data_IF_721995631102
#
_entry.id   IF_721995631102
#
_cell.length_a   1.000
_cell.length_b   1.000
_cell.length_c   1.000
_cell.angle_alpha   90.00
_cell.angle_beta   90.00
_cell.angle_gamma   90.00
#
_symmetry.space_group_name_H-M   'P 1'
#
loop_
_entity.id
_entity.type
_entity.pdbx_description
1 polymer ?
#
# COMPACT_ATOMS: atom_id res chain seq x y z
N UNK A 1 58.79 -0.90 46.29
CA UNK A 1 57.41 0.64 45.87
C UNK A 1 57.93 0.64 44.29
N UNK A 2 56.59 0.73 43.67
CA UNK A 2 55.72 0.78 43.33
C UNK A 2 55.44 -0.21 41.77
N UNK A 3 54.49 -0.89 41.78
CA UNK A 3 54.14 -1.26 40.34
C UNK A 3 52.85 -0.31 40.12
N UNK A 4 53.22 0.18 38.74
CA UNK A 4 52.26 1.22 38.51
C UNK A 4 50.97 -0.07 37.13
N UNK A 5 49.84 -0.11 37.69
CA UNK A 5 49.00 -1.16 36.83
C UNK A 5 48.75 0.27 36.32
N UNK A 6 48.80 0.13 34.72
CA UNK A 6 47.77 0.91 33.54
C UNK A 6 46.84 0.52 33.00
N UNK A 7 45.78 0.53 34.29
CA UNK A 7 44.47 0.48 33.83
C UNK A 7 43.99 0.92 32.49
N UNK A 8 43.95 0.54 31.05
CA UNK A 8 43.80 1.03 30.04
C UNK A 8 42.07 0.51 29.79
N UNK A 9 41.77 1.89 29.91
CA UNK A 9 39.70 1.73 29.76
C UNK A 9 39.59 1.60 28.34
N UNK A 10 39.59 0.23 27.71
CA UNK A 10 38.99 0.31 26.07
C UNK A 10 37.51 1.01 26.56
N UNK A 11 37.12 2.26 25.99
CA UNK A 11 35.42 2.33 26.15
C UNK A 11 35.30 1.84 24.76
N UNK A 12 34.62 0.50 24.61
CA UNK A 12 33.37 0.27 23.50
C UNK A 12 32.52 1.37 23.40
N UNK A 13 32.33 2.03 22.53
CA UNK A 13 31.02 2.84 22.30
C UNK A 13 30.14 2.29 21.70
N UNK A 14 29.34 1.47 22.50
CA UNK A 14 28.21 0.80 21.82
C UNK A 14 27.52 2.04 20.92
N UNK A 15 27.73 1.59 19.59
CA UNK A 15 27.40 2.49 18.70
C UNK A 15 25.50 2.26 18.63
N UNK A 16 25.04 2.73 19.34
CA UNK A 16 23.54 3.31 19.45
C UNK A 16 23.01 3.37 17.57
N UNK A 17 22.37 2.46 17.80
CA UNK A 17 21.96 2.32 16.07
C UNK A 17 21.40 3.71 16.04
N UNK A 18 22.18 4.66 15.08
CA UNK A 18 21.72 5.89 14.81
C UNK A 18 20.13 5.28 14.14
N UNK A 19 18.76 5.98 14.66
CA UNK A 19 17.55 6.37 13.91
C UNK A 19 17.88 6.96 12.55
N UNK A 20 17.07 6.57 11.28
CA UNK A 20 17.10 7.02 10.00
C UNK A 20 16.69 8.28 10.07
N UNK A 21 17.15 8.95 9.24
CA UNK A 21 16.74 10.35 8.53
C UNK A 21 16.14 9.84 7.13
N UNK A 22 14.75 10.33 6.98
CA UNK A 22 14.06 10.29 5.66
C UNK A 22 13.61 11.62 5.36
N UNK A 23 13.48 11.58 4.01
CA UNK A 23 12.65 13.21 3.68
C UNK A 23 10.90 12.58 4.20
N UNK A 24 10.47 14.01 3.96
CA UNK A 24 8.84 13.37 4.49
C UNK A 24 8.27 14.51 3.66
N UNK A 25 6.91 13.99 2.55
CA UNK A 25 6.37 14.91 2.47
C UNK A 25 4.90 13.91 1.62
N UNK A 26 3.61 14.47 1.22
CA UNK A 26 2.69 14.03 0.61
C UNK A 26 2.14 15.29 -0.10
N UNK A 27 1.85 14.79 -1.70
CA UNK A 27 1.40 15.43 -2.58
C UNK A 27 0.03 14.98 -3.67
N UNK A 28 -0.91 15.47 -3.89
CA UNK A 28 -2.17 14.82 -4.23
C UNK A 28 -2.03 15.42 -6.09
N UNK A 29 -2.38 15.08 -6.89
CA UNK A 29 -2.19 15.54 -7.97
C UNK A 29 -1.21 16.09 -9.09
N UNK A 30 0.22 15.53 -7.94
CA UNK A 30 1.70 16.00 -8.75
C UNK A 30 2.46 14.45 -8.53
N UNK A 31 3.14 14.92 -9.23
CA UNK A 31 4.27 13.26 -9.45
C UNK A 31 5.29 13.46 -8.96
N UNK A 32 5.78 14.32 -7.95
CA UNK A 32 6.57 14.06 -7.26
C UNK A 32 6.10 15.08 -6.03
N UNK A 33 7.09 15.04 -4.80
CA UNK A 33 6.54 16.07 -3.55
C UNK A 33 8.23 16.58 -3.16
N UNK A 34 8.37 17.81 -2.24
CA UNK A 34 9.68 18.51 -2.01
C UNK A 34 9.43 18.29 -0.47
N UNK A 35 10.41 17.56 0.51
CA UNK A 35 10.03 17.34 1.93
C UNK A 35 10.93 17.39 2.71
N UNK A 36 10.79 17.70 3.36
CA UNK A 36 12.49 18.29 5.00
C UNK A 36 12.58 16.31 5.35
N UNK A 37 13.88 16.56 5.83
CA UNK A 37 14.96 15.44 6.23
C UNK A 37 14.26 15.23 7.83
N UNK A 38 13.24 14.19 8.36
CA UNK A 38 13.12 14.04 9.62
C UNK A 38 13.58 12.84 9.72
N UNK A 39 13.77 12.90 11.61
CA UNK A 39 14.05 11.38 11.93
C UNK A 39 12.95 10.59 12.32
N UNK A 40 13.39 9.34 11.55
CA UNK A 40 12.55 7.85 12.00
C UNK A 40 12.02 8.06 13.22
N UNK A 41 10.70 7.30 13.84
CA UNK A 41 10.63 6.95 15.16
C UNK A 41 10.73 5.74 15.21
N UNK A 42 10.77 4.61 14.77
CA UNK A 42 11.25 3.04 14.76
C UNK A 42 12.73 3.30 14.32
N UNK A 43 13.24 2.48 15.06
CA UNK A 43 15.08 1.68 14.73
C UNK A 43 15.19 0.78 14.14
N UNK A 44 13.94 0.26 13.44
CA UNK A 44 13.83 -0.67 12.30
C UNK A 44 13.02 -0.22 11.03
N UNK A 45 12.70 1.30 11.22
CA UNK A 45 12.28 2.28 10.20
C UNK A 45 13.11 2.37 8.91
N UNK A 46 12.89 2.56 8.00
CA UNK A 46 13.21 2.41 6.27
C UNK A 46 12.57 3.75 6.01
N UNK A 47 13.55 4.18 4.91
CA UNK A 47 12.82 5.37 4.33
C UNK A 47 12.40 4.91 3.04
N UNK A 48 10.93 5.36 2.96
CA UNK A 48 10.18 4.75 1.65
C UNK A 48 9.70 5.97 0.82
N UNK A 49 9.32 5.95 -0.35
CA UNK A 49 8.82 7.01 -1.35
C UNK A 49 7.84 5.90 -2.00
N UNK A 50 6.38 6.33 -2.15
CA UNK A 50 5.45 5.86 -2.60
C UNK A 50 4.61 6.58 -3.60
N UNK A 51 3.50 5.85 -4.43
CA UNK A 51 2.64 6.31 -5.69
C UNK A 51 1.63 5.76 -5.53
N UNK A 52 0.71 6.24 -5.17
CA UNK A 52 -0.66 5.62 -5.73
C UNK A 52 -1.43 6.67 -7.10
N UNK A 53 -2.02 4.95 -7.57
CA UNK A 53 -3.01 5.45 -9.29
C UNK A 53 -4.79 4.90 -8.12
N UNK A 54 -5.59 5.74 -7.83
CA UNK A 54 -6.92 5.70 -7.65
C UNK A 54 -7.88 5.90 -8.13
N UNK A 55 -8.34 4.95 -8.91
CA UNK A 55 -9.57 5.15 -10.38
C UNK A 55 -10.61 5.06 -10.02
N UNK A 56 -11.89 5.45 -10.14
CA UNK A 56 -12.90 5.41 -9.47
C UNK A 56 -14.17 6.25 -10.45
N UNK A 57 -15.15 5.14 -11.31
CA UNK A 57 -15.79 5.54 -12.62
C UNK A 57 -14.92 6.10 -13.63
N UNK A 58 -13.54 5.91 -14.24
CA UNK A 58 -12.92 6.73 -15.11
C UNK A 58 -11.88 7.54 -14.36
N UNK A 59 -12.42 8.49 -13.23
CA UNK A 59 -12.01 9.65 -12.61
C UNK A 59 -10.52 8.85 -11.81
N UNK A 60 -9.32 9.31 -12.32
CA UNK A 60 -7.79 9.31 -11.51
C UNK A 60 -7.40 10.41 -10.73
N UNK A 61 -6.76 9.63 -9.71
CA UNK A 61 -6.41 10.50 -8.75
C UNK A 61 -5.05 9.49 -8.24
N UNK A 62 -4.20 10.85 -8.66
CA UNK A 62 -2.62 10.25 -8.25
C UNK A 62 -2.18 10.94 -6.76
N UNK A 63 -1.46 10.45 -6.30
CA UNK A 63 -0.81 10.85 -5.15
C UNK A 63 0.97 10.52 -4.83
N UNK A 64 1.36 10.99 -4.33
CA UNK A 64 2.65 10.98 -3.95
C UNK A 64 3.02 11.15 -2.58
N UNK A 65 3.61 10.08 -1.94
CA UNK A 65 4.70 10.40 -0.30
C UNK A 65 5.92 9.90 -0.41
N UNK A 66 6.44 10.51 0.53
CA UNK A 66 7.66 10.34 1.38
C UNK A 66 7.68 10.11 2.68
N UNK A 67 8.41 9.38 3.36
CA UNK A 67 8.80 9.37 4.74
C UNK A 67 9.51 8.10 5.21
N UNK A 68 8.79 7.21 6.25
CA UNK A 68 9.51 6.31 7.19
C UNK A 68 8.22 5.70 7.14
N UNK A 69 8.48 4.29 7.44
CA UNK A 69 8.22 2.91 7.44
C UNK A 69 8.81 1.72 8.06
N UNK A 70 8.51 0.71 8.98
CA UNK A 70 8.50 -0.10 9.19
C UNK A 70 8.20 -1.65 8.15
N UNK A 71 7.43 -1.41 7.01
CA UNK A 71 6.82 -2.37 6.51
C UNK A 71 7.42 -2.53 5.50
N UNK A 72 8.83 -3.03 5.11
CA UNK A 72 9.61 -3.87 4.64
C UNK A 72 9.09 -4.79 3.48
N UNK A 73 7.88 -5.54 3.60
CA UNK A 73 6.97 -6.38 2.99
C UNK A 73 6.01 -5.47 1.07
N UNK A 74 6.22 -3.89 1.69
CA UNK A 74 5.80 -2.72 0.76
C UNK A 74 6.42 -2.91 -0.38
N UNK A 75 8.01 -2.89 -0.12
CA UNK A 75 9.02 -1.99 -1.08
C UNK A 75 9.05 -3.05 -2.41
N UNK A 76 9.22 -2.68 -3.49
CA UNK A 76 9.40 -2.75 -4.74
C UNK A 76 8.32 -4.05 -4.96
N UNK A 77 7.02 -3.93 -4.29
CA UNK A 77 5.87 -4.76 -5.05
C UNK A 77 5.18 -3.58 -5.34
N UNK A 78 4.19 -3.57 -6.79
CA UNK A 78 2.80 -3.19 -7.09
C UNK A 78 1.87 -3.73 -6.44
N UNK A 79 0.93 -3.77 -5.73
CA UNK A 79 -0.44 -3.53 -4.91
C UNK A 79 -1.69 -3.75 -5.56
N UNK A 80 -2.24 -4.05 -5.85
CA UNK A 80 -3.49 -3.73 -7.00
C UNK A 80 -4.85 -4.03 -6.05
N UNK A 81 -5.70 -2.98 -5.83
CA UNK A 81 -7.25 -3.51 -5.51
C UNK A 81 -8.16 -3.13 -6.59
N UNK A 82 -8.87 -4.20 -7.20
CA UNK A 82 -9.57 -4.10 -8.18
C UNK A 82 -11.21 -4.57 -7.61
N UNK A 83 -11.79 -3.74 -8.05
CA UNK A 83 -13.42 -3.82 -7.76
C UNK A 83 -14.33 -3.73 -9.07
N UNK A 84 -15.01 -3.41 -9.51
CA UNK A 84 -16.47 -3.16 -10.56
C UNK A 84 -16.03 -1.98 -10.83
N UNK A 85 -16.34 -1.06 -10.92
CA UNK A 85 -15.81 0.51 -10.98
C UNK A 85 -14.52 1.48 -10.28
N UNK A 86 -14.30 0.31 -9.44
CA UNK A 86 -12.68 1.06 -8.66
C UNK A 86 -11.71 0.05 -8.65
N UNK A 87 -10.59 0.88 -8.95
CA UNK A 87 -9.14 0.48 -8.87
C UNK A 87 -8.02 1.09 -8.21
N UNK A 88 -7.38 0.57 -7.37
CA UNK A 88 -6.23 1.12 -6.67
C UNK A 88 -5.44 0.42 -6.98
N UNK A 89 -4.10 1.11 -7.55
CA UNK A 89 -2.54 0.43 -7.76
C UNK A 89 -1.60 1.44 -6.69
N UNK A 90 -0.70 1.08 -5.98
CA UNK A 90 0.29 1.21 -5.12
C UNK A 90 1.44 0.74 -5.36
N UNK A 91 2.56 1.36 -5.18
CA UNK A 91 4.21 1.12 -5.61
C UNK A 91 4.81 2.00 -4.73
N UNK A 92 5.63 1.18 -3.89
CA UNK A 92 6.96 1.70 -3.12
C UNK A 92 7.68 1.20 -3.47
N UNK A 93 9.16 2.20 -3.32
CA UNK A 93 10.65 1.82 -3.36
C UNK A 93 11.09 2.74 -1.84
N UNK A 94 11.92 1.31 -1.65
CA UNK A 94 12.60 2.02 -0.07
C UNK A 94 14.08 1.69 -0.14
N UNK A 95 15.03 2.36 0.88
CA UNK A 95 16.13 2.41 1.16
C UNK A 95 16.44 2.70 2.52
N UNK A 96 17.95 2.52 2.66
CA UNK A 96 18.11 2.70 4.26
C UNK A 96 19.45 3.01 4.45
N UNK A 97 19.69 4.53 3.85
CA UNK A 97 20.54 5.14 4.61
C UNK A 97 19.77 6.66 4.47
N UNK A 98 20.30 7.73 4.74
CA UNK A 98 19.90 8.99 5.49
C UNK A 98 19.52 9.50 3.59
N UNK A 99 18.12 10.24 3.87
CA UNK A 99 17.23 10.93 2.85
C UNK A 99 17.20 9.93 1.16
N UNK A 100 17.84 8.77 1.71
CA UNK A 100 17.57 8.62 0.16
C UNK A 100 16.70 8.43 -0.57
N UNK A 101 15.82 8.35 -0.09
CA UNK A 101 14.13 8.08 -0.67
C UNK A 101 13.88 9.63 -1.73
N UNK A 102 14.92 9.85 -2.21
CA UNK A 102 14.73 11.08 -2.49
C UNK A 102 14.50 11.03 -4.57
N UNK A 103 13.95 12.30 -5.11
CA UNK A 103 13.44 11.68 -6.71
C UNK A 103 12.36 11.35 -6.93
N UNK A 104 12.05 11.64 -7.91
CA UNK A 104 10.86 11.20 -8.45
C UNK A 104 10.25 9.59 -8.87
N UNK A 105 9.00 9.21 -8.37
CA UNK A 105 8.66 7.70 -8.55
C UNK A 105 7.83 7.75 -9.53
N UNK A 106 7.95 6.84 -10.16
CA UNK A 106 6.99 6.19 -11.34
C UNK A 106 6.39 4.67 -10.82
N UNK A 107 4.81 4.89 -11.59
CA UNK A 107 4.25 3.20 -11.29
C UNK A 107 4.79 2.53 -12.25
N UNK A 108 5.02 1.70 -12.15
CA UNK A 108 5.44 0.52 -13.11
C UNK A 108 4.26 -0.13 -14.04
N UNK A 109 4.85 -0.55 -14.70
CA UNK A 109 3.69 -0.96 -15.99
C UNK A 109 2.93 -2.02 -15.52
N UNK A 110 1.45 -1.63 -15.93
CA UNK A 110 0.65 -2.75 -15.03
C UNK A 110 0.57 -3.63 -16.26
N UNK A 111 -0.05 -5.13 -15.28
CA UNK A 111 -0.60 -6.05 -15.99
C UNK A 111 -1.76 -6.13 -15.42
N UNK A 112 -2.57 -6.03 -16.78
CA UNK A 112 -4.28 -6.18 -16.50
C UNK A 112 -4.66 -7.38 -16.92
N UNK A 113 -3.98 -8.86 -17.66
CA UNK A 113 -4.46 -10.21 -17.53
C UNK A 113 -5.31 -10.57 -16.72
N UNK A 114 -6.47 -10.88 -17.14
CA UNK A 114 -7.18 -12.36 -16.37
C UNK A 114 -6.24 -13.55 -15.94
N UNK A 115 -5.82 -13.58 -14.35
CA UNK A 115 -5.61 -14.50 -14.00
C UNK A 115 -6.05 -15.93 -13.79
N UNK A 116 -7.21 -15.79 -14.36
CA UNK A 116 -8.16 -17.24 -14.17
C UNK A 116 -8.77 -17.59 -12.12
N UNK A 117 -8.16 -16.48 -11.73
CA UNK A 117 -9.18 -16.36 -10.41
C UNK A 117 -10.71 -15.19 -10.93
N UNK A 118 -11.43 -15.81 -9.49
CA UNK A 118 -12.49 -14.88 -9.44
C UNK A 118 -13.03 -14.21 -7.88
N UNK A 119 -13.82 -13.45 -7.45
CA UNK A 119 -13.76 -12.47 -6.27
C UNK A 119 -15.14 -11.85 -6.14
N UNK A 120 -15.96 -12.35 -5.15
CA UNK A 120 -17.33 -11.20 -5.27
C UNK A 120 -16.60 -9.81 -5.69
N UNK A 121 -17.34 -9.12 -5.99
CA UNK A 121 -17.08 -7.60 -5.65
C UNK A 121 -18.42 -6.92 -5.75
N UNK A 122 -17.99 -5.77 -5.09
CA UNK A 122 -19.57 -4.81 -5.35
C UNK A 122 -18.47 -3.62 -4.93
N UNK A 123 -19.61 -2.01 -5.59
CA UNK A 123 -18.84 -0.68 -4.92
C UNK A 123 -20.25 -0.10 -4.21
N UNK A 124 -20.46 0.22 -3.33
CA UNK A 124 -21.53 1.32 -2.90
C UNK A 124 -20.52 3.10 -1.85
N UNK A 125 -20.69 3.75 -2.49
CA UNK A 125 -20.63 5.27 -2.02
C UNK A 125 -21.18 6.09 -1.53
N UNK A 126 -20.98 6.14 -0.04
CA UNK A 126 -21.85 6.70 0.82
C UNK A 126 -22.49 5.60 1.69
N UNK A 127 -22.26 4.58 1.81
CA UNK A 127 -22.89 3.39 2.35
C UNK A 127 -22.06 2.43 2.68
N UNK A 128 -22.23 1.52 3.75
CA UNK A 128 -21.22 0.61 4.12
C UNK A 128 -21.75 -0.73 3.84
N UNK A 129 -22.90 -0.94 3.24
CA UNK A 129 -23.24 -2.15 2.84
C UNK A 129 -23.57 -1.99 1.31
N UNK A 130 -23.56 -3.41 0.86
CA UNK A 130 -23.70 -3.66 -0.56
C UNK A 130 -25.39 -3.51 -0.72
N UNK A 131 -25.58 -2.91 -1.74
CA UNK A 131 -26.88 -2.39 -2.27
C UNK A 131 -26.44 -3.10 -3.09
N UNK A 132 -25.95 -3.05 -4.40
CA UNK A 132 -25.97 -3.97 -5.77
C UNK A 132 -25.88 -5.38 -5.28
N UNK A 133 -26.42 -6.39 -6.66
CA UNK A 133 -26.09 -7.14 -6.80
C UNK A 133 -24.48 -7.69 -6.95
N UNK A 134 -23.84 -8.38 -6.09
CA UNK A 134 -22.84 -8.44 -6.27
C UNK A 134 -22.29 -9.41 -7.27
N UNK A 135 -21.52 -9.06 -8.05
CA UNK A 135 -20.49 -9.56 -9.31
C UNK A 135 -19.28 -10.42 -9.16
N UNK A 136 -19.59 -11.15 -10.23
CA UNK A 136 -18.14 -12.32 -10.13
C UNK A 136 -16.94 -11.64 -10.85
N UNK A 137 -16.29 -10.90 -10.11
CA UNK A 137 -15.13 -10.05 -10.99
C UNK A 137 -13.51 -11.08 -11.26
N UNK A 138 -13.31 -11.13 -12.13
CA UNK A 138 -12.50 -11.85 -12.72
C UNK A 138 -11.31 -10.80 -12.26
N UNK A 139 -10.38 -11.48 -11.33
CA UNK A 139 -8.72 -10.77 -10.96
C UNK A 139 -7.89 -10.66 -12.17
N UNK A 140 -7.20 -10.30 -11.97
CA UNK A 140 -5.70 -9.06 -12.30
C UNK A 140 -4.63 -10.11 -12.27
N UNK A 141 -3.40 -9.94 -12.75
CA UNK A 141 -1.93 -10.31 -12.81
C UNK A 141 -1.84 -11.67 -11.42
N UNK A 142 -1.56 -10.75 -10.50
CA UNK A 142 -0.79 -11.49 -8.82
C UNK A 142 -2.37 -11.68 -8.06
N UNK A 143 -3.26 -11.03 -8.52
CA UNK A 143 -4.41 -10.93 -7.15
C UNK A 143 -5.01 -12.29 -7.22
N UNK A 144 -4.56 -12.97 -5.88
CA UNK A 144 -5.32 -14.05 -5.71
C UNK A 144 -5.92 -14.06 -4.19
N UNK A 145 -6.22 -12.89 -3.44
CA UNK A 145 -7.29 -12.51 -2.44
C UNK A 145 -8.42 -11.91 -3.24
N UNK A 146 -9.60 -11.76 -1.86
CA UNK A 146 -10.85 -11.74 -2.21
C UNK A 146 -10.94 -10.26 -0.85
N UNK A 147 -11.29 -9.38 -1.08
CA UNK A 147 -11.03 -8.85 0.30
C UNK A 147 -12.59 -7.61 0.25
N UNK A 148 -12.58 -7.89 1.45
CA UNK A 148 -14.00 -6.63 1.84
C UNK A 148 -13.50 -5.77 2.66
N UNK A 149 -14.07 -4.27 2.13
CA UNK A 149 -13.67 -3.28 3.06
C UNK A 149 -14.87 -2.77 3.73
N UNK A 150 -15.29 -1.78 4.34
CA UNK A 150 -16.49 -1.49 4.98
C UNK A 150 -16.10 -0.02 5.69
N UNK A 151 -16.46 0.95 5.72
CA UNK A 151 -16.56 1.89 6.55
C UNK A 151 -16.43 3.30 6.15
N UNK A 152 -15.87 4.55 6.93
CA UNK A 152 -15.51 5.51 6.12
C UNK A 152 -13.59 5.59 5.65
N UNK A 153 -13.84 6.53 4.82
CA UNK A 153 -12.10 6.58 3.65
C UNK A 153 -12.05 8.11 3.12
N UNK A 154 -11.28 8.05 2.61
CA UNK A 154 -11.09 8.93 1.36
C UNK A 154 -10.57 8.82 0.33
N UNK A 155 -10.53 8.98 -0.75
CA UNK A 155 -9.76 8.92 -1.94
C UNK A 155 -8.77 9.94 -2.04
N UNK A 156 -7.71 10.22 -2.74
CA UNK A 156 -6.24 11.25 -2.98
C UNK A 156 -7.14 12.60 -3.17
N UNK A 157 -7.00 13.65 -2.40
CA UNK A 157 -7.67 14.71 -2.38
C UNK A 157 -9.24 14.82 -2.10
N UNK A 158 -10.12 14.07 -1.64
CA UNK A 158 -11.49 13.79 -1.73
C UNK A 158 -11.92 14.20 0.16
N UNK A 159 -12.85 14.43 0.05
CA UNK A 159 -13.67 14.17 1.35
C UNK A 159 -13.74 12.96 1.68
N UNK A 160 -14.05 12.70 3.06
CA UNK A 160 -14.01 11.52 3.97
C UNK A 160 -15.73 10.86 3.31
N UNK A 161 -15.72 9.81 3.09
CA UNK A 161 -17.00 9.10 3.03
C UNK A 161 -17.10 7.84 3.37
N UNK A 162 -18.51 7.31 3.65
CA UNK A 162 -18.78 5.81 3.81
C UNK A 162 -18.70 4.78 2.16
N UNK A 163 -17.88 3.62 2.71
CA UNK A 163 -17.57 2.88 1.29
C UNK A 163 -17.88 1.54 1.20
N UNK A 164 -18.31 0.70 1.07
CA UNK A 164 -18.71 -0.70 0.79
C UNK A 164 -17.45 -0.89 -0.64
N UNK A 165 -16.33 -1.75 -0.06
CA UNK A 165 -16.13 -2.15 -1.80
C UNK A 165 -15.59 -3.59 -1.40
N UNK A 166 -15.93 -4.38 -2.46
CA UNK A 166 -14.95 -6.06 -2.45
C UNK A 166 -14.77 -6.16 -3.87
N UNK A 167 -13.50 -7.41 -3.82
CA UNK A 167 -13.09 -7.35 -5.07
C UNK A 167 -11.70 -7.94 -4.85
N UNK A 168 -11.08 -7.68 -5.66
CA UNK A 168 -9.63 -8.43 -5.68
C UNK A 168 -8.58 -7.53 -5.44
N UNK A 169 -7.80 -8.82 -5.02
CA UNK A 169 -6.22 -7.95 -3.78
C UNK A 169 -5.33 -8.73 -4.62
N UNK A 170 -3.99 -7.96 -4.49
CA UNK A 170 -2.35 -8.84 -4.66
C UNK A 170 -2.74 -9.90 -3.63
N UNK A 171 -2.15 -10.60 -3.89
CA UNK A 171 -1.82 -11.84 -3.15
C UNK A 171 -0.50 -11.67 -2.09
N UNK A 172 -0.41 -12.09 -0.79
CA UNK A 172 0.12 -11.88 0.55
C UNK A 172 0.01 -10.33 1.03
N UNK A 173 -0.89 -9.66 0.77
CA UNK A 173 -0.45 -8.12 0.87
C UNK A 173 -1.85 -7.85 1.78
N UNK A 174 -2.69 -8.85 2.41
CA UNK A 174 -3.65 -8.61 3.10
C UNK A 174 -3.67 -7.71 4.46
N UNK A 175 -2.16 -8.34 5.42
CA UNK A 175 -1.74 -7.17 6.66
C UNK A 175 -1.80 -6.26 6.37
N UNK A 176 -1.07 -5.48 5.45
CA UNK A 176 -0.55 -4.17 5.45
C UNK A 176 -1.42 -3.52 4.33
N UNK A 177 -1.94 -3.67 3.54
CA UNK A 177 -2.95 -3.70 2.86
C UNK A 177 -3.52 -2.39 2.20
N UNK A 178 -3.80 -1.84 3.68
CA UNK A 178 -4.43 -0.26 3.85
C UNK A 178 -3.09 0.41 4.25
N UNK A 179 -2.29 -0.15 4.81
CA UNK A 179 -0.95 0.62 4.69
C UNK A 179 -0.40 1.55 3.96
N UNK A 180 -0.58 0.26 2.62
CA UNK A 180 0.17 0.34 1.65
C UNK A 180 -0.68 1.60 0.58
N UNK A 181 -1.61 2.22 1.16
CA UNK A 181 -1.96 3.47 0.52
C UNK A 181 -1.28 4.73 1.05
N UNK A 182 -0.98 5.78 -0.25
CA UNK A 182 -0.14 6.91 0.02
C UNK A 182 -1.25 7.75 0.06
N UNK A 183 -2.46 8.06 -0.89
CA UNK A 183 -3.13 9.31 -0.99
C UNK A 183 -4.43 9.08 -0.39
N UNK A 184 -4.83 7.83 -0.42
CA UNK A 184 -6.19 7.37 0.08
C UNK A 184 -6.13 6.96 1.39
N UNK A 185 -7.05 7.16 2.43
CA UNK A 185 -7.04 7.37 3.69
C UNK A 185 -8.20 6.39 4.48
N UNK A 186 -7.66 5.67 4.94
CA UNK A 186 -8.93 4.34 5.63
C UNK A 186 -9.04 5.31 6.89
N UNK A 187 -10.94 5.31 6.90
CA UNK A 187 -11.36 5.96 8.44
C UNK A 187 -11.09 5.16 9.50
N UNK A 188 -11.05 5.97 10.79
CA UNK A 188 -11.02 5.42 11.91
C UNK A 188 -12.16 4.10 12.20
N UNK A 189 -13.36 3.94 11.95
CA UNK A 189 -14.26 3.36 12.16
C UNK A 189 -14.57 2.37 10.55
N UNK A 190 -13.35 1.80 9.71
CA UNK A 190 -13.36 1.00 8.63
C UNK A 190 -12.72 -0.33 9.29
N UNK A 191 -13.01 -1.67 8.35
CA UNK A 191 -12.42 -2.84 8.56
C UNK A 191 -12.09 -2.89 7.15
N UNK A 192 -11.50 -3.96 7.23
CA UNK A 192 -11.21 -4.64 5.87
C UNK A 192 -10.85 -6.68 6.16
N UNK A 193 -11.81 -7.31 5.55
CA UNK A 193 -11.27 -8.84 5.53
C UNK A 193 -10.71 -9.33 4.27
N UNK A 194 -10.52 -9.81 4.49
CA UNK A 194 -9.86 -10.95 3.48
C UNK A 194 -9.99 -12.58 3.09
N UNK A 195 -10.19 -13.05 2.26
CA UNK A 195 -10.57 -14.21 1.86
C UNK A 195 -9.30 -15.11 0.22
N UNK A 196 -9.51 -15.95 0.25
CA UNK A 196 -8.59 -16.96 -0.87
C UNK A 196 -9.63 -16.38 -2.50
N UNK A 197 -9.25 -15.87 -3.09
CA UNK A 197 -9.48 -16.01 -4.63
C UNK A 197 -10.21 -17.72 -5.08
N UNK A 198 -11.12 -17.63 -5.27
CA UNK A 198 -11.93 -18.85 -6.22
C UNK A 198 -11.16 -19.08 -7.58
N UNK A 199 -10.54 -20.38 -7.93
CA UNK A 199 -10.61 -20.78 -9.35
C UNK A 199 -11.68 -20.41 -10.34
N UNK A 200 -11.79 -19.66 -11.45
CA UNK A 200 -12.78 -19.52 -12.15
C UNK A 200 -13.05 -21.00 -13.17
N UNK A 201 -14.46 -21.32 -12.92
CA UNK A 201 -14.74 -22.49 -13.85
C UNK A 201 -14.51 -22.31 -15.79
N UNK A 202 -14.05 -23.51 -16.03
CA UNK A 202 -13.74 -23.71 -17.15
C UNK A 202 -14.86 -23.41 -17.88
N UNK A 203 -14.89 -22.63 -18.96
CA UNK A 203 -16.33 -22.53 -19.94
C UNK A 203 -16.40 -24.02 -20.13
N UNK A 204 -18.25 -24.44 -19.97
CA UNK A 204 -18.47 -25.43 -20.62
C UNK A 204 -18.37 -24.90 -21.80
N UNK A 205 -18.08 -25.37 -23.31
CA UNK A 205 -18.41 -25.82 -24.61
C UNK A 205 -19.13 -26.38 -24.83
N UNK A 206 -20.15 -25.86 -24.69
CA UNK A 206 -22.03 -26.63 -25.72
C UNK A 206 -21.62 -26.58 -26.79
N UNK A 207 -20.98 -27.66 -27.48
CA UNK A 207 -20.85 -27.61 -28.82
C UNK A 207 -22.39 -28.21 -29.28
N UNK A 208 -23.34 -26.85 -29.64
CA UNK A 208 -24.42 -27.59 -30.53
C UNK A 208 -24.06 -27.53 -32.18
#
# INVERSE_FOLDING_TARGET
>A
MKYLVVLVFAMAAIAIGEKLWCLQCKAVGEEDCTGESVMCENEDDICMKGVEHSTLNGDLKIAVNRGCTNISKMCDKTITFTSTKYKVITYHKCCYKNNCNSGIIKMPKQNTAENGFICPACLTVGNDTCDEKTEQLPCINNQQICYVYTGSGSRPGEEDNNYYVSGCLTKDTCDYALASLVGSMPGNSSSMTCSRAKKRAPKRHYYN
#
